data_IF_089814919092
#
_entry.id   IF_089814919092
#
_cell.length_a   1.000
_cell.length_b   1.000
_cell.length_c   1.000
_cell.angle_alpha   90.00
_cell.angle_beta   90.00
_cell.angle_gamma   90.00
#
_symmetry.space_group_name_H-M   'P 1'
#
loop_
_entity.id
_entity.type
_entity.pdbx_description
1 polymer ?
#
# COMPACT_ATOMS: atom_id res chain seq x y z
N UNK A 1 48.44 -31.35 -13.14
CA UNK A 1 46.99 -30.58 -13.21
C UNK A 1 46.22 -31.68 -12.08
N UNK A 2 46.12 -31.02 -11.08
CA UNK A 2 44.76 -30.92 -10.48
C UNK A 2 43.93 -29.45 -10.52
N UNK A 3 42.59 -29.88 -10.76
CA UNK A 3 41.79 -28.85 -10.76
C UNK A 3 41.25 -27.81 -9.25
N UNK A 4 42.01 -26.59 -9.89
CA UNK A 4 40.77 -25.72 -8.54
C UNK A 4 39.58 -25.30 -9.01
N UNK A 5 38.55 -25.81 -7.82
CA UNK A 5 37.26 -25.18 -7.53
C UNK A 5 37.18 -24.54 -6.46
N UNK A 6 37.76 -23.48 -6.71
CA UNK A 6 37.06 -22.36 -6.08
C UNK A 6 35.94 -21.77 -6.59
N UNK A 7 34.59 -22.57 -6.19
CA UNK A 7 33.52 -21.57 -6.45
C UNK A 7 33.45 -20.93 -5.09
N UNK A 8 34.19 -19.26 -5.55
CA UNK A 8 33.60 -17.87 -5.29
C UNK A 8 31.83 -17.74 -3.91
N UNK A 9 31.51 -18.33 -3.26
CA UNK A 9 30.72 -18.26 -2.04
C UNK A 9 31.01 -16.52 -2.27
N UNK A 10 30.29 -15.51 -3.00
CA UNK A 10 29.61 -14.68 -2.62
C UNK A 10 29.41 -14.24 -1.19
N UNK A 11 30.97 -13.57 -0.26
CA UNK A 11 30.92 -13.36 1.10
C UNK A 11 29.79 -12.12 1.59
N UNK A 12 28.92 -12.10 1.61
CA UNK A 12 27.84 -11.50 2.38
C UNK A 12 28.25 -10.17 2.67
N UNK A 13 28.77 -8.85 2.31
CA UNK A 13 29.12 -7.59 3.13
C UNK A 13 28.31 -7.37 4.25
N UNK A 14 29.07 -7.69 5.43
CA UNK A 14 28.42 -7.09 6.58
C UNK A 14 27.58 -5.88 6.55
N UNK A 15 26.36 -5.98 6.76
CA UNK A 15 25.25 -4.57 6.92
C UNK A 15 25.01 -4.40 5.49
N UNK A 16 24.35 -5.36 4.65
CA UNK A 16 23.98 -5.48 3.37
C UNK A 16 22.46 -4.92 3.37
N UNK A 17 21.88 -3.79 2.21
CA UNK A 17 20.81 -3.12 2.43
C UNK A 17 20.40 -3.50 1.20
N UNK A 18 18.85 -3.83 0.80
CA UNK A 18 18.39 -3.60 -0.43
C UNK A 18 17.04 -2.46 -0.54
N UNK A 19 16.57 -1.36 -1.01
CA UNK A 19 15.66 -1.07 -0.96
C UNK A 19 14.19 -0.71 -2.19
N UNK A 20 13.55 -1.16 -1.63
CA UNK A 20 12.11 -1.01 -2.53
C UNK A 20 11.33 -0.13 -2.71
N UNK A 21 11.48 0.74 -3.68
CA UNK A 21 10.39 2.07 -3.83
C UNK A 21 9.36 1.71 -4.73
N UNK A 22 8.38 2.59 -3.97
CA UNK A 22 7.28 2.63 -4.41
C UNK A 22 7.01 3.81 -5.44
N UNK A 23 7.08 3.42 -7.06
CA UNK A 23 6.98 4.76 -7.75
C UNK A 23 5.82 5.54 -8.03
N UNK A 24 4.21 5.30 -7.61
CA UNK A 24 3.71 6.17 -7.10
C UNK A 24 4.23 7.11 -6.19
N UNK A 25 4.42 6.70 -4.61
CA UNK A 25 5.18 7.55 -3.87
C UNK A 25 6.19 8.11 -4.20
N UNK A 26 7.29 7.86 -5.34
CA UNK A 26 8.56 8.31 -5.57
C UNK A 26 8.03 9.60 -6.63
N UNK A 27 6.85 9.32 -7.53
CA UNK A 27 6.48 10.97 -8.52
C UNK A 27 6.33 11.93 -7.51
N UNK A 28 5.86 11.70 -6.38
CA UNK A 28 5.53 13.05 -5.29
C UNK A 28 6.93 13.25 -4.90
N UNK A 29 7.72 12.92 -4.63
CA UNK A 29 9.17 13.08 -3.87
C UNK A 29 10.27 14.66 -4.42
N UNK A 30 10.05 14.59 -5.98
CA UNK A 30 10.88 15.88 -7.07
C UNK A 30 9.78 16.43 -6.75
N UNK A 31 10.05 18.03 -6.73
CA UNK A 31 10.13 19.39 -7.44
C UNK A 31 10.62 19.62 -8.40
N UNK A 32 9.24 19.80 -9.48
CA UNK A 32 9.95 20.18 -10.74
C UNK A 32 9.68 21.85 -11.37
N UNK A 33 11.10 21.98 -11.78
CA UNK A 33 11.17 23.07 -11.83
C UNK A 33 10.42 23.27 -12.83
N UNK A 34 10.04 25.01 -13.35
CA UNK A 34 9.30 24.95 -14.83
C UNK A 34 10.49 25.54 -15.41
N UNK A 35 10.66 25.60 -16.91
CA UNK A 35 11.59 25.60 -18.15
C UNK A 35 12.16 24.00 -17.91
N UNK A 36 12.17 23.75 -17.02
CA UNK A 36 13.22 22.02 -16.62
C UNK A 36 12.62 21.13 -17.90
N UNK A 37 13.30 20.64 -19.00
CA UNK A 37 13.03 19.46 -19.57
C UNK A 37 12.83 18.27 -19.24
N UNK A 38 11.84 17.25 -19.35
CA UNK A 38 11.34 16.38 -19.23
C UNK A 38 12.59 15.40 -18.83
N UNK A 39 13.79 15.48 -19.29
CA UNK A 39 15.06 14.63 -19.57
C UNK A 39 15.70 14.49 -18.32
N UNK A 40 16.02 16.62 -18.06
CA UNK A 40 16.41 17.17 -16.87
C UNK A 40 15.79 16.84 -15.21
N UNK A 41 13.90 16.10 -15.23
CA UNK A 41 13.95 16.22 -14.80
C UNK A 41 13.59 15.08 -14.08
N UNK A 42 13.92 13.84 -14.94
CA UNK A 42 13.88 12.30 -14.94
C UNK A 42 15.24 11.99 -14.34
N UNK A 43 16.28 12.97 -15.00
CA UNK A 43 18.02 12.84 -14.22
C UNK A 43 18.10 12.75 -12.43
N UNK A 44 16.84 14.19 -12.12
CA UNK A 44 16.70 14.42 -10.74
C UNK A 44 16.14 13.51 -10.33
N UNK A 45 15.33 12.49 -10.59
CA UNK A 45 14.88 11.58 -9.83
C UNK A 45 15.96 10.51 -10.09
N UNK A 46 16.54 10.16 -10.92
CA UNK A 46 17.96 9.29 -10.82
C UNK A 46 18.65 9.95 -9.85
N UNK A 47 19.14 10.70 -9.89
CA UNK A 47 20.23 11.40 -9.03
C UNK A 47 19.24 11.40 -7.42
N UNK A 48 18.32 11.66 -6.90
CA UNK A 48 17.72 11.33 -5.48
C UNK A 48 18.05 10.18 -5.08
N UNK A 49 17.33 8.98 -6.32
CA UNK A 49 17.72 7.65 -5.37
C UNK A 49 19.05 7.43 -5.28
N UNK A 50 19.64 7.26 -6.00
CA UNK A 50 20.98 7.20 -5.92
C UNK A 50 22.28 7.73 -4.74
N UNK A 51 21.38 9.30 -4.63
CA UNK A 51 22.01 10.06 -3.52
C UNK A 51 21.28 9.77 -1.90
N UNK A 52 20.34 9.46 -2.03
CA UNK A 52 19.65 8.70 -0.89
C UNK A 52 20.00 6.82 -0.87
N UNK A 53 19.21 6.52 -1.46
CA UNK A 53 19.73 4.80 -1.51
C UNK A 53 20.81 3.73 -2.04
N UNK A 54 21.71 4.68 -3.02
CA UNK A 54 22.60 4.02 -3.47
C UNK A 54 22.40 3.03 -4.59
N UNK A 55 22.86 2.16 -5.02
CA UNK A 55 22.88 1.13 -6.04
C UNK A 55 22.16 -0.35 -6.09
N UNK A 56 21.63 -0.67 -4.95
CA UNK A 56 20.75 -1.67 -4.50
C UNK A 56 19.16 -1.56 -4.40
N UNK A 57 18.54 -1.17 -5.54
CA UNK A 57 17.31 -0.16 -5.16
C UNK A 57 16.67 -0.97 -6.63
N UNK A 58 15.19 -1.19 -6.24
CA UNK A 58 14.30 -1.80 -6.87
C UNK A 58 13.44 -0.53 -6.86
N UNK A 59 12.95 0.41 -8.36
CA UNK A 59 11.33 1.03 -8.04
C UNK A 59 10.40 0.49 -8.88
N UNK A 60 9.42 0.31 -8.69
CA UNK A 60 7.76 -0.20 -9.24
C UNK A 60 6.99 0.35 -9.31
N UNK A 61 6.65 0.62 -10.50
CA UNK A 61 5.45 1.52 -11.00
C UNK A 61 4.11 0.79 -10.81
N UNK A 62 3.21 1.26 -10.71
CA UNK A 62 1.32 0.70 -10.84
C UNK A 62 1.75 0.26 -12.16
N UNK A 63 0.59 -0.24 -13.09
CA UNK A 63 0.33 -0.97 -14.38
C UNK A 63 -0.85 0.06 -14.51
N UNK A 64 -1.10 -0.25 -16.14
CA UNK A 64 -2.03 0.57 -16.66
C UNK A 64 -2.92 -0.52 -17.66
N UNK A 65 -3.47 -1.50 -17.37
CA UNK A 65 -4.67 -2.02 -18.15
C UNK A 65 -4.98 -1.31 -19.29
N UNK A 66 -5.42 -1.79 -20.28
CA UNK A 66 -6.16 -1.26 -21.55
C UNK A 66 -7.30 -1.41 -21.64
N UNK A 67 -7.66 -2.68 -20.49
CA UNK A 67 -9.58 -2.69 -20.17
C UNK A 67 -9.96 -1.88 -19.30
N UNK A 68 -10.17 -1.11 -19.32
CA UNK A 68 -10.20 0.08 -17.94
C UNK A 68 -12.15 -0.26 -17.23
N UNK A 69 -12.74 -1.23 -17.22
CA UNK A 69 -14.23 -1.41 -16.82
C UNK A 69 -14.27 -2.40 -15.44
N UNK A 70 -13.06 -2.65 -15.02
CA UNK A 70 -12.92 -3.76 -13.88
C UNK A 70 -12.03 -2.96 -13.07
N UNK A 71 -11.14 -1.88 -13.29
CA UNK A 71 -10.20 -1.44 -12.28
C UNK A 71 -11.16 -1.27 -10.75
N UNK A 72 -10.74 -1.23 -9.93
CA UNK A 72 -11.30 -0.71 -8.35
C UNK A 72 -10.61 0.71 -8.65
N UNK A 73 -9.99 1.27 -8.91
CA UNK A 73 -9.46 2.79 -9.14
C UNK A 73 -9.87 3.46 -9.97
N UNK A 74 -10.98 3.29 -10.22
CA UNK A 74 -12.12 3.82 -11.90
C UNK A 74 -12.56 5.24 -10.55
N UNK A 75 -13.17 4.98 -9.37
CA UNK A 75 -14.08 5.91 -8.53
C UNK A 75 -12.63 7.18 -8.34
N UNK A 76 -11.87 6.32 -8.54
CA UNK A 76 -10.24 7.54 -7.48
C UNK A 76 -9.62 8.82 -9.03
N UNK A 77 -10.04 7.41 -9.89
CA UNK A 77 -9.24 8.24 -11.47
C UNK A 77 -10.51 9.19 -12.11
N UNK A 78 -11.84 9.10 -11.89
CA UNK A 78 -12.91 10.13 -12.06
C UNK A 78 -12.59 11.41 -11.26
N UNK A 79 -12.35 11.23 -10.04
CA UNK A 79 -12.20 12.44 -8.97
C UNK A 79 -11.32 13.14 -9.60
N UNK A 80 -10.00 12.82 -10.42
CA UNK A 80 -9.07 13.53 -10.70
C UNK A 80 -9.03 14.12 -12.19
N UNK A 81 -10.33 13.74 -13.04
CA UNK A 81 -10.31 13.90 -14.24
C UNK A 81 -10.91 14.86 -14.37
N UNK A 82 -11.31 16.04 -13.44
CA UNK A 82 -12.00 17.31 -14.23
C UNK A 82 -11.15 18.63 -14.44
N UNK A 83 -9.87 18.45 -13.95
CA UNK A 83 -8.48 19.29 -13.89
C UNK A 83 -7.03 18.73 -14.92
N UNK A 84 -7.27 17.98 -15.95
CA UNK A 84 -6.32 17.32 -16.38
C UNK A 84 -5.39 18.35 -17.66
N UNK A 85 -4.38 18.29 -18.05
CA UNK A 85 -3.88 18.78 -19.20
C UNK A 85 -4.31 17.98 -20.64
N UNK A 86 -4.31 18.86 -21.61
CA UNK A 86 -4.17 18.06 -22.75
C UNK A 86 -3.45 17.19 -23.01
N UNK A 87 -3.31 15.47 -23.60
CA UNK A 87 -2.91 14.88 -24.40
C UNK A 87 -1.55 15.16 -24.82
N UNK A 88 -0.23 15.46 -24.40
CA UNK A 88 0.72 16.07 -24.39
C UNK A 88 1.73 14.76 -24.99
N UNK A 89 2.31 15.16 -26.21
CA UNK A 89 3.59 14.14 -26.81
C UNK A 89 4.86 15.28 -26.34
N UNK A 90 5.66 13.86 -25.72
CA UNK A 90 7.00 15.27 -25.04
C UNK A 90 8.11 14.36 -25.32
N UNK A 91 9.10 14.57 -25.43
CA UNK A 91 10.63 14.03 -25.42
C UNK A 91 11.59 14.02 -23.91
N UNK A 92 12.53 13.77 -24.20
CA UNK A 92 13.39 14.39 -23.34
C UNK A 92 14.11 15.53 -23.16
N UNK A 93 13.66 16.15 -24.22
CA UNK A 93 14.51 17.83 -24.95
C UNK A 93 13.31 18.72 -24.49
N UNK A 94 11.91 18.06 -24.38
CA UNK A 94 11.14 19.01 -24.43
C UNK A 94 10.71 19.86 -23.07
N UNK A 95 10.23 21.19 -23.24
CA UNK A 95 10.44 22.25 -21.99
C UNK A 95 9.14 21.54 -21.28
N UNK A 96 9.01 21.60 -20.19
CA UNK A 96 7.94 21.48 -19.00
C UNK A 96 6.97 22.78 -19.43
N UNK A 97 5.79 22.35 -20.12
CA UNK A 97 5.00 23.43 -19.33
C UNK A 97 3.92 23.96 -18.80
N UNK A 98 3.63 22.95 -18.61
CA UNK A 98 2.54 22.55 -17.15
C UNK A 98 3.33 22.42 -15.76
N UNK A 99 2.10 22.34 -14.79
CA UNK A 99 2.50 22.12 -13.99
C UNK A 99 2.46 20.70 -13.22
N UNK A 100 3.51 19.71 -12.70
CA UNK A 100 3.66 18.52 -12.46
C UNK A 100 1.85 17.76 -12.47
N UNK A 101 1.07 18.27 -11.17
CA UNK A 101 -0.13 18.06 -10.84
C UNK A 101 -1.26 18.25 -11.92
N UNK A 102 -0.62 18.69 -13.12
CA UNK A 102 -1.47 18.93 -14.07
C UNK A 102 -1.44 17.83 -15.15
N UNK A 103 0.42 17.60 -15.26
CA UNK A 103 0.32 16.50 -16.36
C UNK A 103 0.30 15.43 -15.85
N UNK A 104 0.59 15.26 -14.39
CA UNK A 104 0.28 13.73 -13.91
C UNK A 104 -0.78 13.53 -13.79
N UNK A 105 -2.26 14.37 -13.67
CA UNK A 105 -3.81 14.30 -13.46
C UNK A 105 -3.88 14.00 -14.92
N UNK A 106 -3.12 13.45 -15.97
CA UNK A 106 -4.13 13.13 -17.54
C UNK A 106 -3.43 11.71 -17.42
N UNK A 107 -3.77 10.59 -17.52
CA UNK A 107 -3.33 9.30 -17.72
C UNK A 107 -2.76 9.04 -18.58
N UNK A 108 -2.71 9.32 -19.94
CA UNK A 108 -1.56 9.15 -20.84
C UNK A 108 -0.71 9.75 -21.19
N UNK A 109 -0.85 10.89 -20.58
CA UNK A 109 0.49 12.06 -19.80
C UNK A 109 1.57 11.30 -19.02
N UNK A 110 1.11 10.55 -18.02
CA UNK A 110 1.50 10.21 -16.71
C UNK A 110 2.08 8.98 -17.25
N UNK A 111 1.71 7.70 -18.08
CA UNK A 111 1.97 6.79 -18.68
C UNK A 111 3.19 7.11 -19.57
N UNK A 112 3.30 8.08 -19.85
CA UNK A 112 4.11 8.59 -21.08
C UNK A 112 5.33 9.06 -20.36
N UNK A 113 5.18 9.71 -19.10
CA UNK A 113 6.06 10.40 -18.08
C UNK A 113 6.61 8.75 -17.06
N UNK A 114 6.32 8.21 -16.92
CA UNK A 114 6.28 6.65 -16.77
C UNK A 114 7.58 6.04 -17.49
N UNK A 115 7.31 6.17 -18.34
CA UNK A 115 7.98 5.40 -19.70
C UNK A 115 9.34 5.56 -19.71
N UNK A 116 9.11 7.20 -19.79
CA UNK A 116 10.11 7.78 -20.05
C UNK A 116 11.24 7.73 -18.29
N UNK A 117 10.70 7.80 -17.88
CA UNK A 117 11.11 7.71 -16.37
C UNK A 117 12.01 6.35 -16.19
N UNK A 118 11.64 4.97 -16.40
CA UNK A 118 11.72 4.03 -16.21
C UNK A 118 12.91 3.69 -17.25
N UNK A 119 13.14 4.29 -18.36
CA UNK A 119 14.48 4.33 -19.43
C UNK A 119 15.11 5.23 -18.65
N UNK A 120 15.38 6.40 -18.60
CA UNK A 120 16.22 6.96 -17.60
C UNK A 120 17.18 6.46 -16.24
N UNK A 121 16.10 5.50 -15.22
CA UNK A 121 16.06 4.65 -14.48
C UNK A 121 16.70 3.70 -14.60
N UNK A 122 16.67 2.40 -15.62
CA UNK A 122 17.57 1.78 -16.03
C UNK A 122 18.51 1.91 -16.80
N UNK A 123 19.07 3.17 -17.42
CA UNK A 123 20.45 3.62 -18.36
C UNK A 123 21.15 3.96 -16.67
N UNK A 124 20.82 4.11 -15.68
CA UNK A 124 21.50 4.14 -14.23
C UNK A 124 21.62 3.66 -13.53
N UNK A 125 21.35 1.83 -14.23
CA UNK A 125 21.44 0.63 -13.83
C UNK A 125 20.86 0.87 -12.30
N UNK A 126 19.55 1.43 -12.19
CA UNK A 126 18.36 1.34 -11.27
C UNK A 126 17.56 0.17 -11.44
N UNK A 127 17.18 -1.06 -10.47
CA UNK A 127 15.90 -2.05 -11.32
C UNK A 127 14.99 -1.22 -11.36
N UNK A 128 14.18 -1.24 -12.61
CA UNK A 128 12.64 -0.90 -12.42
C UNK A 128 11.80 -2.12 -12.79
N UNK A 129 10.85 -2.16 -12.35
CA UNK A 129 9.77 -3.02 -12.53
C UNK A 129 8.01 -2.20 -12.57
N UNK A 130 7.42 -2.90 -13.70
CA UNK A 130 5.94 -2.79 -13.53
C UNK A 130 4.70 -3.70 -13.08
N UNK A 131 4.10 -3.23 -12.39
CA UNK A 131 2.67 -4.63 -12.22
C UNK A 131 1.99 -3.91 -13.24
N UNK A 132 0.97 -5.35 -13.42
CA UNK A 132 -0.16 -5.33 -14.41
C UNK A 132 -1.25 -4.13 -13.98
N UNK A 133 -1.55 -4.13 -13.14
CA UNK A 133 -2.84 -3.36 -12.17
C UNK A 133 -1.90 -2.47 -11.49
N UNK A 134 -2.31 -3.54 -9.64
CA UNK A 134 -1.55 -2.52 -8.59
C UNK A 134 -0.04 -2.91 -8.20
N UNK A 135 0.69 -1.67 -8.09
CA UNK A 135 2.32 -2.53 -7.39
C UNK A 135 2.64 -2.78 -6.34
N UNK A 136 1.26 -2.76 -5.54
CA UNK A 136 1.12 -3.31 -4.47
C UNK A 136 1.69 -4.70 -3.79
N UNK A 137 1.37 -6.01 -4.29
CA UNK A 137 2.01 -6.97 -4.70
C UNK A 137 3.05 -7.11 -4.49
N UNK A 138 3.27 -6.12 -5.53
CA UNK A 138 4.73 -6.89 -6.56
C UNK A 138 5.83 -6.19 -5.63
N UNK A 139 5.55 -5.14 -4.77
CA UNK A 139 6.40 -4.34 -3.96
C UNK A 139 6.51 -5.17 -2.61
N UNK A 140 5.76 -6.40 -2.19
CA UNK A 140 5.95 -6.81 -1.43
C UNK A 140 7.07 -8.40 -1.94
N UNK A 141 6.13 -8.96 -2.76
CA UNK A 141 6.96 -9.86 -3.19
C UNK A 141 8.53 -9.60 -3.84
N UNK A 142 8.60 -8.24 -4.35
CA UNK A 142 9.86 -8.17 -4.49
C UNK A 142 10.84 -8.22 -3.20
N UNK A 143 10.29 -7.37 -2.23
CA UNK A 143 10.84 -7.14 -1.30
C UNK A 143 11.26 -8.77 -0.58
N UNK A 144 10.14 -9.16 -0.37
CA UNK A 144 10.78 -10.70 0.08
C UNK A 144 11.32 -11.56 -0.57
N UNK A 145 11.21 -11.82 -2.09
CA UNK A 145 12.12 -12.53 -2.69
C UNK A 145 13.81 -12.28 -2.72
N UNK A 146 14.41 -11.08 -1.98
CA UNK A 146 15.65 -10.27 -1.81
C UNK A 146 16.55 -10.46 -0.18
N UNK A 147 15.01 -10.85 0.30
CA UNK A 147 15.51 -10.55 1.81
C UNK A 147 17.01 -11.62 2.17
N UNK A 148 16.99 -13.05 1.21
CA UNK A 148 17.44 -14.32 1.51
C UNK A 148 19.20 -13.71 0.90
N UNK A 149 19.25 -12.00 0.34
CA UNK A 149 20.69 -11.90 -0.29
C UNK A 149 20.71 -10.98 0.54
N UNK A 150 20.09 -10.09 1.31
CA UNK A 150 20.47 -8.74 2.06
C UNK A 150 20.37 -9.05 3.50
N UNK A 151 20.94 -8.32 4.46
CA UNK A 151 20.77 -7.98 6.23
C UNK A 151 19.86 -7.02 6.39
N UNK A 152 19.30 -6.19 5.49
CA UNK A 152 18.46 -5.51 5.48
C UNK A 152 17.59 -5.11 4.11
N UNK A 153 16.23 -5.56 4.33
CA UNK A 153 15.38 -4.92 2.93
C UNK A 153 14.14 -3.99 3.66
N UNK A 154 14.45 -3.05 2.71
CA UNK A 154 13.79 -1.68 3.55
C UNK A 154 12.65 -1.29 2.21
N UNK A 155 11.63 -1.39 2.54
CA UNK A 155 10.26 -0.73 1.58
C UNK A 155 10.02 0.75 1.88
N UNK A 156 9.86 1.39 0.89
CA UNK A 156 9.71 3.18 0.42
C UNK A 156 8.29 3.49 -0.12
N UNK A 157 7.18 3.27 0.77
CA UNK A 157 5.92 4.02 0.03
C UNK A 157 4.99 4.45 1.17
N UNK A 158 4.20 5.25 0.31
CA UNK A 158 3.22 5.88 1.50
C UNK A 158 2.60 4.82 1.95
N UNK A 159 2.05 3.99 1.05
CA UNK A 159 0.67 3.43 1.27
C UNK A 159 0.23 1.78 1.27
N UNK A 160 1.66 0.70 1.71
CA UNK A 160 1.50 -0.56 1.01
C UNK A 160 1.49 -1.40 2.08
N UNK A 161 1.83 -1.72 2.94
CA UNK A 161 1.46 -3.17 3.79
C UNK A 161 0.99 -2.49 5.20
N UNK A 162 1.60 -0.89 5.89
CA UNK A 162 0.85 -1.05 7.20
C UNK A 162 -0.29 -0.36 6.70
N UNK A 163 -0.84 0.62 5.30
CA UNK A 163 -1.98 1.18 5.43
C UNK A 163 -2.94 -0.57 4.51
N UNK A 164 -2.31 -1.38 3.96
CA UNK A 164 -3.45 -2.44 3.61
C UNK A 164 -3.63 -3.59 4.72
N UNK A 165 -2.64 -4.14 5.86
CA UNK A 165 -3.16 -4.11 7.57
C UNK A 165 -4.35 -3.81 7.81
N UNK A 166 -4.17 -2.26 7.72
CA UNK A 166 -5.00 -1.09 8.51
C UNK A 166 -6.02 -0.31 8.15
N UNK A 167 -6.39 -0.61 6.88
CA UNK A 167 -7.64 -0.06 5.76
C UNK A 167 -8.24 -1.29 5.00
N UNK A 168 -7.85 -2.60 5.10
CA UNK A 168 -8.84 -3.90 5.22
C UNK A 168 -9.47 -3.83 6.95
N UNK A 169 -8.70 -3.76 7.82
CA UNK A 169 -9.40 -3.76 9.03
C UNK A 169 -9.78 -2.26 8.93
N UNK A 170 -10.01 -1.07 7.87
CA UNK A 170 -11.28 -0.30 7.82
C UNK A 170 -11.23 -0.03 7.03
N UNK A 171 -12.28 -0.02 6.26
CA UNK A 171 -13.21 0.62 5.35
C UNK A 171 -14.42 -0.38 4.98
N UNK A 172 -15.89 -0.07 5.29
CA UNK A 172 -16.53 1.11 3.86
C UNK A 172 -17.05 1.78 4.67
N UNK A 173 -17.08 2.20 6.01
CA UNK A 173 -17.52 3.32 7.04
C UNK A 173 -16.05 4.00 8.01
N UNK A 174 -15.61 4.81 7.71
CA UNK A 174 -14.78 4.99 8.62
C UNK A 174 -15.06 5.00 9.73
N UNK A 175 -14.28 4.24 10.81
CA UNK A 175 -14.45 4.33 12.51
C UNK A 175 -14.06 5.10 13.03
N UNK A 176 -15.08 6.07 13.14
CA UNK A 176 -15.36 7.59 13.43
C UNK A 176 -14.96 7.85 14.41
N UNK A 177 -14.16 8.65 14.12
CA UNK A 177 -13.35 9.21 15.30
C UNK A 177 -11.86 8.54 15.74
N UNK A 178 -11.49 7.52 14.82
CA UNK A 178 -10.18 6.49 15.25
C UNK A 178 -9.32 7.11 13.97
N UNK A 179 -8.19 8.03 14.15
CA UNK A 179 -7.43 8.26 13.31
C UNK A 179 -6.11 7.30 12.57
N UNK A 180 -5.26 7.15 11.54
CA UNK A 180 -4.40 6.78 11.28
C UNK A 180 -3.19 6.34 12.27
N UNK A 181 -3.00 7.44 12.47
CA UNK A 181 -1.69 7.73 13.74
C UNK A 181 -2.12 6.59 14.82
N UNK A 182 -3.33 6.77 15.38
CA UNK A 182 -3.55 5.36 16.74
C UNK A 182 -3.22 4.25 16.46
N UNK A 183 -3.82 4.32 15.14
CA UNK A 183 -3.59 2.44 14.66
C UNK A 183 -2.42 2.02 14.05
N UNK A 184 -1.41 3.19 14.07
CA UNK A 184 0.49 2.82 13.43
C UNK A 184 0.50 2.76 15.12
N UNK A 185 -0.16 3.40 16.06
CA UNK A 185 1.15 3.42 17.37
C UNK A 185 0.45 2.22 17.87
N UNK A 186 -0.35 1.60 17.63
CA UNK A 186 -1.13 0.40 18.15
C UNK A 186 -0.77 -0.86 17.80
N UNK A 187 -0.28 -0.87 16.10
CA UNK A 187 0.60 -2.21 15.96
C UNK A 187 2.40 -1.95 16.61
N UNK A 188 2.68 -0.91 16.47
CA UNK A 188 3.77 -0.68 16.78
C UNK A 188 4.16 -1.61 18.15
N UNK A 189 3.04 -0.67 19.23
CA UNK A 189 2.95 -1.76 20.46
C UNK A 189 2.48 -3.02 20.42
N UNK A 190 1.96 -3.43 20.21
CA UNK A 190 1.70 -5.12 20.27
C UNK A 190 1.77 -5.85 18.98
N UNK A 191 3.10 -6.40 19.14
CA UNK A 191 3.66 -7.22 18.00
C UNK A 191 2.65 -8.56 17.46
N UNK A 192 2.04 -8.92 19.10
CA UNK A 192 0.68 -10.03 18.61
C UNK A 192 -0.41 -9.59 17.68
N UNK A 193 -0.49 -8.02 17.14
CA UNK A 193 -1.76 -7.63 16.90
C UNK A 193 -1.31 -7.96 15.00
N UNK A 194 0.02 -7.87 14.66
CA UNK A 194 0.55 -8.37 13.53
C UNK A 194 0.55 -9.52 13.21
N UNK A 195 0.63 -10.42 14.17
CA UNK A 195 0.35 -12.07 13.97
C UNK A 195 -0.93 -12.37 13.45
N UNK A 196 -1.55 -11.56 14.04
CA UNK A 196 -3.29 -12.21 14.11
C UNK A 196 -3.75 -10.96 13.20
N UNK A 197 -2.95 -10.09 11.99
CA UNK A 197 -3.37 -9.64 11.02
C UNK A 197 -2.66 -10.38 9.91
N UNK A 198 -1.88 -11.32 10.33
CA UNK A 198 -1.14 -12.13 9.11
C UNK A 198 -2.26 -13.01 8.78
N UNK A 199 -3.38 -13.80 9.30
CA UNK A 199 -4.29 -14.33 8.78
C UNK A 199 -4.95 -13.22 7.70
N UNK A 200 -5.22 -12.20 7.98
CA UNK A 200 -5.58 -11.52 6.59
C UNK A 200 -4.90 -12.38 5.00
N UNK A 201 -3.64 -12.24 5.43
CA UNK A 201 -2.49 -12.71 4.10
C UNK A 201 -2.41 -13.89 3.57
N UNK A 202 -3.54 -14.98 4.08
CA UNK A 202 -3.37 -16.08 4.24
C UNK A 202 -4.66 -16.44 3.68
N UNK A 203 -4.26 -17.09 1.94
CA UNK A 203 -5.38 -17.46 1.20
C UNK A 203 -6.34 -18.76 1.70
N UNK A 204 -5.87 -19.69 2.48
CA UNK A 204 -6.34 -20.18 3.45
C UNK A 204 -7.03 -20.43 4.58
N UNK A 205 -7.18 -19.47 5.13
CA UNK A 205 -7.64 -18.74 7.07
C UNK A 205 -9.03 -19.08 6.21
N UNK A 206 -9.43 -19.67 7.20
CA UNK A 206 -10.90 -20.04 7.62
C UNK A 206 -11.47 -18.77 7.80
N UNK A 207 -12.96 -18.20 7.64
CA UNK A 207 -14.16 -17.52 8.07
C UNK A 207 -13.82 -17.48 9.79
N UNK A 208 -13.71 -17.78 10.64
CA UNK A 208 -13.61 -18.12 11.64
C UNK A 208 -12.07 -17.43 12.44
N UNK A 209 -11.23 -17.64 11.73
CA UNK A 209 -9.80 -16.93 12.34
C UNK A 209 -9.83 -15.91 11.46
N UNK A 210 -10.76 -15.37 10.44
CA UNK A 210 -10.81 -14.06 9.59
C UNK A 210 -11.32 -13.11 10.66
N UNK A 211 -12.60 -13.46 11.15
CA UNK A 211 -13.38 -12.62 12.23
C UNK A 211 -12.81 -12.29 13.22
N UNK A 212 -12.27 -13.52 13.87
CA UNK A 212 -11.54 -13.39 15.17
C UNK A 212 -10.27 -12.48 14.94
N UNK A 213 -9.05 -12.49 14.10
CA UNK A 213 -8.35 -11.55 13.87
C UNK A 213 -8.92 -10.47 14.03
N UNK A 214 -9.91 -10.44 13.09
CA UNK A 214 -10.39 -8.93 12.84
C UNK A 214 -11.01 -8.07 14.42
N UNK A 215 -11.82 -8.59 15.07
CA UNK A 215 -12.37 -8.61 15.86
C UNK A 215 -11.23 -8.01 16.99
N UNK A 216 -10.52 -8.99 17.35
CA UNK A 216 -9.27 -8.70 18.14
C UNK A 216 -8.43 -7.63 17.57
N UNK A 217 -8.39 -6.74 16.40
CA UNK A 217 -7.65 -6.04 16.08
C UNK A 217 -8.36 -4.71 16.36
N UNK A 218 -9.89 -5.07 16.76
CA UNK A 218 -10.43 -4.11 16.86
C UNK A 218 -10.84 -3.36 18.27
N UNK A 219 -11.08 -4.56 19.35
CA UNK A 219 -10.55 -4.62 20.24
C UNK A 219 -9.18 -3.96 21.19
N UNK A 220 -8.37 -4.03 20.60
CA UNK A 220 -7.20 -2.86 21.13
C UNK A 220 -7.39 -1.53 20.34
N UNK A 221 -7.89 -1.48 19.35
CA UNK A 221 -8.55 -0.67 18.73
C UNK A 221 -9.25 0.11 19.76
N UNK A 222 -10.24 -0.02 20.40
CA UNK A 222 -11.08 0.74 21.19
C UNK A 222 -10.35 0.68 22.66
N UNK A 223 -8.86 0.40 23.10
CA UNK A 223 -8.63 0.44 24.12
C UNK A 223 -8.72 -0.47 25.09
N UNK A 224 -8.95 -1.66 24.43
CA UNK A 224 -9.42 -3.27 25.44
C UNK A 224 -8.46 -3.91 25.55
N UNK A 225 -8.69 -5.28 25.85
CA UNK A 225 -7.66 -6.46 25.59
C UNK A 225 -8.04 -7.65 25.37
N UNK A 226 -7.51 -7.63 23.83
CA UNK A 226 -8.46 -8.91 22.73
C UNK A 226 -8.13 -10.51 23.85
N UNK A 227 -7.30 -10.72 24.55
CA UNK A 227 -7.11 -11.63 25.56
C UNK A 227 -8.62 -11.79 26.21
N UNK A 228 -8.98 -10.82 26.72
CA UNK A 228 -10.25 -10.68 27.96
C UNK A 228 -11.38 -10.20 27.76
N UNK A 229 -11.33 -9.33 27.10
CA UNK A 229 -12.64 -8.43 26.60
C UNK A 229 -12.97 -8.95 25.26
N UNK A 230 -14.32 -8.83 25.01
CA UNK A 230 -14.89 -8.70 23.99
C UNK A 230 -15.46 -6.80 23.00
N UNK A 231 -15.75 -7.24 21.80
CA UNK A 231 -16.42 -5.76 21.37
C UNK A 231 -17.74 -5.28 21.77
N UNK A 232 -18.52 -6.42 22.55
CA UNK A 232 -19.97 -6.31 23.03
C UNK A 232 -19.99 -5.04 24.30
N UNK A 233 -18.88 -6.01 25.35
CA UNK A 233 -18.51 -5.25 26.51
C UNK A 233 -17.98 -3.98 26.26
N UNK A 234 -17.07 -3.98 25.28
CA UNK A 234 -16.22 -2.00 25.31
C UNK A 234 -17.38 -1.54 24.61
N UNK A 235 -18.56 -2.16 23.58
CA UNK A 235 -19.29 -1.15 23.69
C UNK A 235 -20.32 -0.74 24.57
N UNK A 236 -20.57 -1.40 25.20
CA UNK A 236 -21.68 -1.05 27.10
C UNK A 236 -20.98 0.04 27.41
N UNK A 237 -20.04 -0.85 27.99
CA UNK A 237 -19.26 -0.06 28.84
C UNK A 237 -18.84 1.69 28.26
N UNK A 238 -18.62 1.83 26.75
CA UNK A 238 -18.50 2.71 26.22
C UNK A 238 -19.97 3.98 26.45
N UNK A 239 -20.92 3.34 26.34
CA UNK A 239 -22.10 3.79 26.43
C UNK A 239 -22.11 4.05 27.34
N UNK A 240 -22.26 3.40 28.69
CA UNK A 240 -22.47 3.72 29.78
C UNK A 240 -21.73 5.49 29.88
N UNK A 241 -20.75 5.33 30.18
CA UNK A 241 -19.93 6.24 30.26
C UNK A 241 -20.11 7.28 29.25
N UNK A 242 -20.76 7.28 28.06
CA UNK A 242 -21.15 8.50 27.14
C UNK A 242 -22.52 8.79 27.73
N UNK A 243 -23.62 8.10 27.81
CA UNK A 243 -24.55 8.44 28.63
C UNK A 243 -24.86 9.48 30.29
N UNK A 244 -23.35 9.10 30.65
CA UNK A 244 -23.76 9.99 31.47
C UNK A 244 -23.09 11.49 31.67
N UNK A 245 -22.53 11.76 30.14
CA UNK A 245 -22.38 13.24 29.83
C UNK A 245 -23.61 14.13 29.04
N UNK A 246 -23.81 15.20 28.98
CA UNK A 246 -24.91 16.25 28.62
C UNK A 246 -24.43 16.11 27.18
N UNK A 247 -23.37 16.01 26.53
CA UNK A 247 -22.48 16.20 25.26
C UNK A 247 -22.43 14.82 24.66
N UNK A 248 -22.90 13.61 23.75
CA UNK A 248 -22.12 12.71 23.52
C UNK A 248 -22.56 12.09 21.95
N UNK A 249 -21.65 11.80 21.32
CA UNK A 249 -21.73 11.23 19.69
C UNK A 249 -21.44 9.47 19.93
N UNK A 250 -22.77 8.64 19.81
CA UNK A 250 -22.81 7.47 19.42
C UNK A 250 -21.97 6.95 18.17
N UNK A 251 -21.57 8.31 17.10
CA UNK A 251 -20.71 7.04 16.18
C UNK A 251 -19.39 6.65 16.56
N UNK A 252 -18.69 7.12 17.94
CA UNK A 252 -17.65 6.83 18.22
C UNK A 252 -17.62 6.01 19.47
N UNK A 253 -18.85 5.02 19.47
CA UNK A 253 -18.58 3.51 19.93
C UNK A 253 -18.07 2.78 19.43
N UNK A 254 -17.48 1.58 19.78
CA UNK A 254 -17.17 0.29 18.72
C UNK A 254 -18.21 -0.64 18.32
N UNK A 255 -17.73 -0.84 17.19
CA UNK A 255 -18.78 -1.30 16.47
C UNK A 255 -19.34 -3.02 17.42
N UNK A 256 -20.72 -3.31 16.51
CA UNK A 256 -20.82 -4.34 17.13
C UNK A 256 -20.23 -5.30 16.93
N UNK A 257 -20.22 -6.92 17.79
CA UNK A 257 -19.46 -8.07 16.97
C UNK A 257 -19.65 -8.42 15.93
N UNK A 258 -20.96 -8.49 15.46
CA UNK A 258 -21.61 -8.55 14.10
C UNK A 258 -21.20 -8.13 12.81
N UNK A 259 -20.94 -6.60 13.26
CA UNK A 259 -20.61 -4.97 12.27
C UNK A 259 -18.98 -5.43 11.71
N UNK A 260 -18.24 -5.86 13.50
CA UNK A 260 -16.72 -5.86 13.31
C UNK A 260 -16.72 -7.33 12.35
N UNK A 261 -17.19 -8.75 12.50
CA UNK A 261 -17.15 -9.61 11.93
C UNK A 261 -17.16 -9.27 10.40
N UNK A 262 -18.52 -9.26 9.70
CA UNK A 262 -18.44 -8.66 8.33
C UNK A 262 -17.68 -7.73 7.79
N UNK A 263 -17.55 -6.65 8.53
CA UNK A 263 -16.40 -5.71 8.19
C UNK A 263 -14.79 -6.68 7.87
N UNK A 264 -14.49 -7.41 9.03
CA UNK A 264 -13.53 -8.27 8.42
C UNK A 264 -13.94 -9.16 7.38
N UNK A 265 -14.77 -9.82 7.20
CA UNK A 265 -14.88 -11.00 5.89
C UNK A 265 -14.47 -9.98 4.66
N UNK A 266 -15.25 -8.79 4.49
CA UNK A 266 -15.51 -7.98 3.45
C UNK A 266 -13.53 -7.46 3.12
N UNK A 267 -12.80 -7.07 3.83
CA UNK A 267 -11.82 -6.61 4.35
C UNK A 267 -10.65 -7.73 3.78
N UNK A 268 -10.98 -9.00 4.49
CA UNK A 268 -10.63 -9.95 4.11
C UNK A 268 -10.61 -10.32 2.40
N UNK A 269 -11.63 -10.55 1.79
CA UNK A 269 -12.33 -10.55 0.28
C UNK A 269 -11.22 -9.39 -0.22
N UNK A 270 -11.04 -8.43 0.43
CA UNK A 270 -10.19 -6.98 -0.56
C UNK A 270 -8.52 -7.41 -0.68
N UNK A 271 -8.10 -7.70 0.31
CA UNK A 271 -6.80 -8.26 0.53
C UNK A 271 -6.24 -9.24 -0.31
N UNK A 272 -7.46 -10.68 -0.06
CA UNK A 272 -7.45 -11.76 -1.22
C UNK A 272 -7.21 -11.51 -2.92
N UNK A 273 -7.97 -10.15 -2.97
CA UNK A 273 -8.34 -10.16 -4.42
C UNK A 273 -7.30 -9.31 -4.65
N UNK A 274 -5.99 -8.63 -3.93
CA UNK A 274 -4.59 -7.60 -3.93
C UNK A 274 -3.74 -8.51 -4.31
N UNK A 275 -3.88 -9.92 -3.71
CA UNK A 275 -2.96 -11.24 -3.63
C UNK A 275 -3.29 -11.54 -4.91
N UNK A 276 -4.65 -11.26 -5.53
CA UNK A 276 -4.53 -12.15 -6.75
C UNK A 276 -5.73 -13.94 -6.32
N UNK A 277 -5.97 -13.99 -5.51
CA UNK A 277 -6.53 -15.10 -5.19
C UNK A 277 -8.33 -14.53 -5.47
N UNK A 278 -8.45 -15.12 -6.72
CA UNK A 278 -9.98 -15.27 -6.89
C UNK A 278 -11.04 -16.02 -5.41
N UNK A 279 -11.82 -15.10 -4.67
CA UNK A 279 -12.94 -15.43 -3.70
C UNK A 279 -14.56 -15.14 -4.24
N UNK A 280 -14.89 -15.47 -3.93
CA UNK A 280 -16.51 -15.32 -4.02
C UNK A 280 -17.04 -14.59 -3.12
N UNK A 281 -17.80 -13.10 -4.34
CA UNK A 281 -17.80 -11.76 -2.96
C UNK A 281 -18.99 -12.25 -2.14
N UNK A 282 -19.86 -13.19 -2.32
CA UNK A 282 -21.22 -13.24 -1.83
C UNK A 282 -20.91 -14.16 -0.22
N UNK A 283 -19.85 -14.80 -0.39
CA UNK A 283 -18.79 -15.67 1.07
C UNK A 283 -18.84 -14.78 1.62
N UNK A 284 -18.23 -13.31 1.59
CA UNK A 284 -17.18 -12.46 2.28
C UNK A 284 -17.93 -11.42 2.63
N UNK A 285 -19.35 -11.53 2.61
CA UNK A 285 -19.99 -10.23 3.44
C UNK A 285 -20.17 -9.21 2.34
N UNK A 286 -20.85 -9.03 0.94
CA UNK A 286 -21.48 -8.83 -0.24
C UNK A 286 -22.48 -9.18 -0.51
N UNK A 287 -23.21 -8.28 -1.30
CA UNK A 287 -25.03 -9.00 -1.33
C UNK A 287 -24.71 -8.33 -2.70
N UNK A 288 -25.79 -9.30 -3.73
CA UNK A 288 -26.01 -8.89 -4.93
C UNK A 288 -27.13 -6.96 -4.69
N UNK A 289 -27.00 -6.20 -5.51
CA UNK A 289 -27.77 -4.83 -5.57
C UNK A 289 -29.17 -6.00 -5.70
N UNK A 290 -30.17 -5.60 -5.40
CA UNK A 290 -31.82 -5.48 -6.61
C UNK A 290 -31.80 -5.07 -7.72
#
# INVERSE_FOLDING_TARGET
MPVSNAEDEDVKPEGSQYVVVDGGHLLHKIVWRQQATFGAIADRYVQYLNNKYGQDIAVIFDGFPDDDKKSTKNCERLRRAAHFSPGVMFHEETVLQYTKEKLLANECNKKRFIELLKKALQKANICVQQAVQDADLMIVNTAISVVPQYDYVRVVGEDIYLLVLLTSLASTHTLFGQGKNKFISLFLKHEELLNRAATFLNPQAATEQVTEAGENVLVALYGGDPATQNLDELRYHSFVKAAAKTKFNLARLPLTTDAAQLHAMRSYHQVQTWLGNEKDPLKWGWMHTP
#
